data_IF_422101852338
#
_entry.id   IF_422101852338
#
_cell.length_a   1.000
_cell.length_b   1.000
_cell.length_c   1.000
_cell.angle_alpha   90.00
_cell.angle_beta   90.00
_cell.angle_gamma   90.00
#
_symmetry.space_group_name_H-M   'P 1'
#
loop_
_entity.id
_entity.type
_entity.pdbx_description
1 polymer ?
#
# COMPACT_ATOMS: atom_id res chain seq x y z
N UNK A 1 -14.62 23.46 -13.45
CA UNK A 1 -13.20 23.81 -13.20
C UNK A 1 -12.99 24.50 -12.08
N UNK A 2 -12.54 24.39 -10.65
CA UNK A 2 -12.12 25.03 -9.99
C UNK A 2 -11.30 24.67 -8.76
N UNK A 3 -10.74 23.34 -9.30
CA UNK A 3 -10.38 22.37 -7.68
C UNK A 3 -8.36 22.63 -8.09
N UNK A 4 -7.76 23.26 -9.10
CA UNK A 4 -6.41 23.13 -9.11
C UNK A 4 -5.61 24.18 -8.46
N UNK A 5 -6.30 25.16 -7.83
CA UNK A 5 -5.77 25.91 -7.09
C UNK A 5 -4.95 26.01 -5.74
N UNK A 6 -5.19 24.66 -4.69
CA UNK A 6 -5.04 24.87 -3.39
C UNK A 6 -4.58 23.32 -2.95
N UNK A 7 -3.82 22.65 -3.61
CA UNK A 7 -3.14 21.42 -3.40
C UNK A 7 -1.60 21.75 -2.70
N UNK A 8 -1.35 22.24 -1.79
CA UNK A 8 0.16 21.57 -1.15
C UNK A 8 -0.41 20.54 -0.30
N UNK A 9 0.53 19.77 -0.31
CA UNK A 9 0.17 18.23 -0.23
C UNK A 9 -0.14 18.15 1.00
N UNK A 10 -1.09 17.57 1.96
CA UNK A 10 -1.93 17.33 2.98
C UNK A 10 -0.77 16.74 3.93
N UNK A 11 0.31 15.92 2.96
CA UNK A 11 1.70 15.20 3.68
C UNK A 11 2.65 16.14 4.17
N UNK A 12 2.75 17.42 3.66
CA UNK A 12 3.97 17.95 3.82
C UNK A 12 4.19 18.00 5.25
N UNK A 13 3.74 18.72 5.81
CA UNK A 13 3.68 19.27 7.45
C UNK A 13 4.20 17.86 8.19
N UNK A 14 3.68 17.06 8.79
CA UNK A 14 4.41 15.55 9.15
C UNK A 14 6.03 15.41 8.61
N UNK A 15 5.80 15.26 7.37
CA UNK A 15 7.09 15.13 6.62
C UNK A 15 8.32 15.91 6.49
N UNK A 16 8.24 17.33 7.14
CA UNK A 16 8.89 18.55 7.32
C UNK A 16 9.25 18.27 8.71
N UNK A 17 8.59 17.88 9.20
CA UNK A 17 8.92 17.48 10.90
C UNK A 17 9.60 16.37 11.48
N UNK A 18 9.35 15.49 10.47
CA UNK A 18 10.08 14.42 10.11
C UNK A 18 11.40 14.85 9.78
N UNK A 19 11.72 15.93 8.71
CA UNK A 19 13.01 16.33 8.44
C UNK A 19 13.76 16.95 9.50
N UNK A 20 13.18 17.73 9.50
CA UNK A 20 13.72 18.53 10.94
C UNK A 20 14.43 17.49 11.91
N UNK A 21 13.58 16.65 12.36
CA UNK A 21 13.82 15.82 13.34
C UNK A 21 15.23 14.69 13.34
N UNK A 22 15.84 14.51 11.82
CA UNK A 22 16.90 14.25 11.47
C UNK A 22 18.00 14.98 11.10
N UNK A 23 17.62 16.81 10.87
CA UNK A 23 18.63 17.61 10.82
C UNK A 23 19.29 17.75 11.55
N UNK A 24 18.15 17.81 13.28
CA UNK A 24 18.83 18.42 14.21
C UNK A 24 19.09 17.14 15.18
N UNK A 25 19.05 15.70 14.69
CA UNK A 25 19.27 14.57 15.28
C UNK A 25 20.36 14.07 16.85
N UNK A 26 21.79 15.31 16.14
CA UNK A 26 22.07 15.60 17.17
C UNK A 26 22.25 16.37 18.58
N UNK A 27 21.41 17.63 17.89
CA UNK A 27 21.18 18.59 18.80
C UNK A 27 19.90 17.81 19.54
N UNK A 28 19.13 17.44 19.32
CA UNK A 28 18.42 16.70 20.21
C UNK A 28 18.79 15.36 21.21
N UNK A 29 20.03 15.32 20.96
CA UNK A 29 20.75 14.08 22.08
C UNK A 29 20.83 14.53 23.13
N UNK A 30 20.85 15.86 23.02
CA UNK A 30 21.19 17.28 24.34
C UNK A 30 20.58 17.23 25.68
N UNK A 31 19.96 17.65 26.48
CA UNK A 31 19.54 17.42 27.68
C UNK A 31 17.67 17.76 27.87
N UNK A 32 17.34 18.26 26.93
CA UNK A 32 16.07 18.20 26.17
C UNK A 32 15.46 16.65 25.63
N UNK A 33 14.37 15.91 26.61
CA UNK A 33 14.04 14.84 26.60
C UNK A 33 13.40 14.67 24.95
N UNK A 34 13.68 13.57 24.15
CA UNK A 34 13.49 13.25 22.98
C UNK A 34 11.71 12.97 22.45
N UNK A 35 10.97 13.50 23.42
CA UNK A 35 9.35 13.34 23.87
C UNK A 35 9.03 14.98 24.00
N UNK A 36 9.77 15.51 24.41
CA UNK A 36 9.10 17.35 24.00
C UNK A 36 9.24 17.59 23.01
N UNK A 37 10.40 16.95 21.55
CA UNK A 37 10.40 17.32 19.95
C UNK A 37 8.97 16.26 19.56
N UNK A 38 8.36 15.25 19.93
CA UNK A 38 7.69 14.36 19.50
C UNK A 38 5.98 15.33 19.73
N UNK A 39 6.08 15.43 21.15
CA UNK A 39 4.80 16.15 21.81
C UNK A 39 4.78 17.80 21.03
N UNK A 40 5.61 18.30 20.65
CA UNK A 40 5.42 19.53 20.13
C UNK A 40 5.31 19.32 18.65
N UNK A 41 5.61 18.50 17.93
CA UNK A 41 5.02 18.01 16.74
C UNK A 41 4.15 17.43 16.33
N UNK A 42 3.70 16.58 17.08
CA UNK A 42 2.35 16.02 16.93
C UNK A 42 1.35 17.34 17.19
N UNK A 43 1.64 17.62 18.60
CA UNK A 43 0.16 19.13 18.80
C UNK A 43 0.08 19.56 17.43
N UNK A 44 1.15 19.81 16.68
CA UNK A 44 1.30 21.16 15.84
C UNK A 44 0.43 20.70 14.83
N UNK A 45 1.07 19.06 14.39
CA UNK A 45 0.25 18.17 13.19
C UNK A 45 -1.27 18.32 13.45
N UNK A 46 -1.64 18.13 14.88
CA UNK A 46 -3.39 17.71 14.80
C UNK A 46 -3.71 19.41 15.00
N UNK A 47 -3.20 20.70 15.52
CA UNK A 47 -3.79 21.66 15.04
C UNK A 47 -4.15 21.73 13.76
N UNK A 48 -3.01 21.89 12.61
CA UNK A 48 -2.93 22.11 11.20
C UNK A 48 -3.94 21.32 10.87
N UNK A 49 -3.84 20.21 11.25
CA UNK A 49 -5.00 18.89 10.53
C UNK A 49 -6.43 19.21 11.32
N UNK A 50 -6.66 19.77 11.97
CA UNK A 50 -8.36 20.35 12.38
C UNK A 50 -8.43 21.44 11.44
N UNK A 51 -7.51 22.24 11.16
CA UNK A 51 -8.08 23.05 9.90
C UNK A 51 -8.05 23.16 8.71
N UNK A 52 -6.98 22.12 8.42
CA UNK A 52 -7.10 21.39 6.95
C UNK A 52 -8.27 21.02 6.19
N UNK A 53 -8.38 20.37 7.12
CA UNK A 53 -10.08 19.52 6.88
C UNK A 53 -11.14 19.96 6.33
N UNK A 54 -11.48 20.14 4.76
CA UNK A 54 -12.66 20.74 4.45
C UNK A 54 -13.89 19.56 3.79
N UNK A 55 -14.65 20.57 3.73
CA UNK A 55 -16.17 19.45 3.75
C UNK A 55 -16.41 18.59 2.63
N UNK A 56 -15.44 18.77 1.78
CA UNK A 56 -15.80 17.61 0.62
C UNK A 56 -14.08 16.72 0.54
N UNK A 57 -13.44 16.55 1.71
CA UNK A 57 -12.66 15.68 1.84
C UNK A 57 -12.86 14.09 2.67
N UNK A 58 -12.51 13.32 2.71
CA UNK A 58 -12.98 11.99 3.16
C UNK A 58 -13.78 11.13 2.71
N UNK A 59 -13.99 10.89 1.34
CA UNK A 59 -15.53 10.43 0.84
C UNK A 59 -15.46 9.25 0.94
N UNK A 60 -14.42 8.16 0.83
CA UNK A 60 -13.94 6.69 1.09
C UNK A 60 -14.51 6.56 2.85
N UNK A 61 -13.95 7.52 3.86
CA UNK A 61 -14.21 7.32 5.07
C UNK A 61 -15.98 7.35 5.49
N UNK A 62 -16.85 8.90 4.75
CA UNK A 62 -18.15 8.53 4.91
C UNK A 62 -19.14 8.00 3.95
N UNK A 63 -18.70 7.61 2.92
CA UNK A 63 -19.34 6.68 1.94
C UNK A 63 -19.22 4.95 2.76
N UNK A 64 -17.74 4.67 2.56
CA UNK A 64 -17.76 3.18 3.25
C UNK A 64 -18.01 2.83 5.02
N UNK A 65 -16.61 3.42 5.37
CA UNK A 65 -16.21 2.81 6.97
C UNK A 65 -17.68 3.63 7.90
N UNK A 66 -17.72 5.09 7.85
CA UNK A 66 -18.79 5.86 8.95
C UNK A 66 -20.14 5.45 8.66
N UNK A 67 -20.82 5.60 7.44
CA UNK A 67 -21.93 4.52 7.12
C UNK A 67 -22.03 2.89 7.38
N UNK A 68 -20.74 2.46 7.03
CA UNK A 68 -20.74 0.80 7.76
C UNK A 68 -20.63 0.69 8.72
N UNK A 69 -20.17 1.34 9.76
CA UNK A 69 -19.99 1.66 11.83
C UNK A 69 -21.62 2.06 11.59
N UNK A 70 -22.65 2.84 11.14
CA UNK A 70 -23.68 2.92 11.65
C UNK A 70 -24.65 1.70 10.79
N UNK A 71 -24.55 1.46 9.95
CA UNK A 71 -25.25 0.14 9.50
C UNK A 71 -25.33 -1.11 9.87
N UNK A 72 -24.29 -1.60 10.77
CA UNK A 72 -24.36 -2.93 11.38
C UNK A 72 -24.53 -2.45 12.90
N UNK A 73 -24.79 -1.20 13.32
CA UNK A 73 -25.54 -1.21 14.76
C UNK A 73 -27.03 -0.95 14.52
N UNK A 74 -27.19 -0.09 13.66
CA UNK A 74 -29.11 0.19 13.23
C UNK A 74 -29.85 -1.57 12.35
N UNK A 75 -29.11 -1.39 11.55
CA UNK A 75 -29.42 -2.91 11.07
C UNK A 75 -28.47 -3.42 9.69
N UNK A 76 -27.91 -4.51 10.32
CA UNK A 76 -26.86 -5.35 9.70
C UNK A 76 -27.00 -5.43 8.30
N UNK A 77 -28.19 -5.92 7.83
CA UNK A 77 -28.69 -6.72 6.98
C UNK A 77 -28.47 -5.90 5.48
N UNK A 78 -28.69 -4.33 5.65
CA UNK A 78 -28.22 -3.27 4.66
C UNK A 78 -27.06 -3.15 4.10
N UNK A 79 -25.69 -3.44 5.44
CA UNK A 79 -24.35 -3.48 5.17
C UNK A 79 -24.09 -3.37 3.73
N UNK A 80 -24.50 -4.10 2.80
CA UNK A 80 -23.92 -4.53 1.33
C UNK A 80 -25.26 -3.69 0.28
N UNK A 81 -25.48 -3.04 1.27
CA UNK A 81 -27.31 -2.96 -0.44
C UNK A 81 -26.72 -1.79 -1.58
N UNK A 82 -25.97 -1.29 -1.20
CA UNK A 82 -25.59 -0.23 -1.93
C UNK A 82 -24.03 -1.06 -3.37
N UNK A 83 -24.57 -2.50 -3.47
CA UNK A 83 -23.54 -3.16 -4.01
C UNK A 83 -22.38 -2.96 -3.60
N UNK A 84 -22.14 -2.64 -2.45
CA UNK A 84 -20.31 -2.43 -2.54
C UNK A 84 -20.05 -1.33 -2.81
N UNK A 85 -20.49 -0.56 -3.34
CA UNK A 85 -20.10 1.08 -3.62
C UNK A 85 -19.84 2.21 -2.27
N UNK A 86 -20.32 1.22 -1.19
CA UNK A 86 -19.86 1.98 0.09
C UNK A 86 -19.03 1.41 0.56
N UNK A 87 -19.33 0.42 2.18
CA UNK A 87 -18.72 -0.10 2.77
C UNK A 87 -18.30 -1.90 1.90
N UNK A 88 -16.89 -1.70 1.26
CA UNK A 88 -16.36 -2.66 0.73
C UNK A 88 -15.86 -3.90 1.61
N UNK A 89 -15.42 -3.59 2.63
CA UNK A 89 -14.05 -4.35 3.88
C UNK A 89 -15.18 -5.69 4.37
N UNK A 90 -14.62 -6.48 4.92
CA UNK A 90 -15.28 -7.87 5.71
C UNK A 90 -16.06 -7.13 6.62
N UNK A 91 -17.31 -7.98 6.95
CA UNK A 91 -18.35 -7.51 7.93
C UNK A 91 -17.82 -7.20 9.03
N UNK A 92 -16.87 -7.60 9.96
CA UNK A 92 -16.55 -7.81 11.03
C UNK A 92 -16.03 -6.68 11.15
N UNK A 93 -15.12 -5.91 10.39
CA UNK A 93 -14.67 -4.85 10.06
C UNK A 93 -15.23 -3.07 10.46
N UNK A 94 -16.91 -3.12 10.02
CA UNK A 94 -17.22 -2.44 10.31
C UNK A 94 -17.54 -1.97 11.59
N UNK A 95 -17.54 -2.77 12.17
CA UNK A 95 -17.87 -2.40 14.07
C UNK A 95 -16.65 -2.14 14.76
N UNK A 96 -15.18 -1.67 14.12
CA UNK A 96 -14.21 -0.94 14.53
C UNK A 96 -14.52 0.69 13.88
N UNK A 97 -15.79 1.13 13.83
CA UNK A 97 -16.10 1.85 13.16
C UNK A 97 -17.10 2.67 14.18
N UNK A 98 -18.05 1.83 14.46
CA UNK A 98 -19.01 1.90 15.45
C UNK A 98 -18.99 3.05 16.98
N UNK A 99 -17.46 3.23 17.47
CA UNK A 99 -17.32 4.32 18.36
C UNK A 99 -17.17 5.59 17.59
N UNK A 100 -17.06 5.88 16.07
CA UNK A 100 -17.26 6.30 15.21
C UNK A 100 -18.17 6.89 14.59
N UNK A 101 -18.89 6.16 14.32
CA UNK A 101 -20.47 6.49 13.94
C UNK A 101 -21.61 7.41 14.67
N UNK A 102 -21.06 6.66 16.14
CA UNK A 102 -21.42 7.60 17.04
C UNK A 102 -21.58 9.06 17.53
N UNK A 103 -21.02 9.66 16.96
CA UNK A 103 -20.35 10.79 16.94
C UNK A 103 -21.11 11.65 15.57
N UNK A 104 -21.35 13.06 16.00
CA UNK A 104 -21.64 13.68 14.83
C UNK A 104 -20.67 13.88 13.88
N UNK A 105 -21.51 13.57 12.58
CA UNK A 105 -20.67 13.71 11.34
C UNK A 105 -19.51 14.14 11.09
N UNK A 106 -19.48 15.52 11.18
CA UNK A 106 -17.91 16.26 11.26
C UNK A 106 -17.04 16.12 12.09
N UNK A 107 -17.18 16.00 13.63
CA UNK A 107 -16.62 15.39 14.63
C UNK A 107 -15.77 14.05 14.14
N UNK A 108 -16.72 12.95 13.73
CA UNK A 108 -15.87 11.77 13.05
C UNK A 108 -15.55 11.95 12.09
N UNK A 109 -15.59 12.76 11.22
CA UNK A 109 -14.33 13.14 10.22
C UNK A 109 -13.18 13.15 10.31
N UNK A 110 -13.36 14.47 11.11
CA UNK A 110 -12.42 15.21 12.11
C UNK A 110 -11.36 14.24 12.72
N UNK A 111 -11.93 13.40 13.76
CA UNK A 111 -10.84 12.50 14.70
C UNK A 111 -10.51 11.60 13.60
N UNK A 112 -10.96 10.92 12.50
CA UNK A 112 -10.72 9.79 11.75
C UNK A 112 -9.33 10.83 10.72
N UNK A 113 -9.58 11.78 10.16
CA UNK A 113 -8.31 12.20 9.88
C UNK A 113 -7.29 12.60 10.31
N UNK A 114 -7.76 13.43 11.40
CA UNK A 114 -6.70 13.53 12.16
C UNK A 114 -5.61 12.65 13.02
N UNK A 115 -6.16 11.07 13.30
CA UNK A 115 -5.50 9.80 13.48
C UNK A 115 -4.80 9.12 12.34
N UNK A 116 -5.25 9.51 10.83
CA UNK A 116 -4.16 9.50 9.58
C UNK A 116 -3.64 10.39 9.68
N UNK A 117 -3.48 11.10 9.65
CA UNK A 117 -2.52 12.77 9.94
C UNK A 117 -1.24 12.35 10.30
N UNK A 118 -1.57 12.20 11.93
CA UNK A 118 -0.86 12.49 12.88
C UNK A 118 0.06 10.95 12.32
N UNK A 119 -0.68 9.88 12.28
CA UNK A 119 0.39 8.77 11.79
C UNK A 119 1.66 8.65 10.61
N UNK A 120 1.50 10.09 10.18
CA UNK A 120 2.24 10.21 8.75
C UNK A 120 3.89 10.59 9.14
N UNK A 121 3.92 11.18 10.49
CA UNK A 121 4.93 11.56 11.13
C UNK A 121 5.60 10.12 11.77
N UNK A 122 4.83 9.15 12.55
CA UNK A 122 5.64 7.99 12.88
C UNK A 122 6.13 6.99 11.36
N UNK A 123 5.31 7.17 10.72
CA UNK A 123 5.33 6.54 9.58
C UNK A 123 6.80 7.04 8.79
N UNK A 124 6.76 8.43 8.28
CA UNK A 124 8.02 9.13 8.34
C UNK A 124 9.49 8.44 8.68
N UNK A 125 9.61 8.72 10.09
CA UNK A 125 10.50 8.52 10.79
C UNK A 125 11.19 7.38 11.04
N UNK A 126 9.73 5.91 10.90
CA UNK A 126 10.21 4.81 10.88
C UNK A 126 10.69 4.43 9.09
N UNK A 127 10.15 4.57 8.52
CA UNK A 127 10.31 4.15 6.84
C UNK A 127 12.17 4.72 7.07
N UNK A 128 12.36 6.27 7.19
CA UNK A 128 14.09 6.21 7.21
C UNK A 128 14.61 5.70 7.81
N UNK A 129 14.35 5.20 9.25
CA UNK A 129 15.13 4.10 9.88
C UNK A 129 15.29 2.78 9.66
N UNK A 130 14.30 2.15 8.83
CA UNK A 130 13.99 0.94 8.33
C UNK A 130 14.70 0.87 7.15
N UNK A 131 14.94 1.43 6.43
CA UNK A 131 15.43 1.53 5.18
C UNK A 131 17.11 1.84 5.32
N UNK A 132 17.59 2.24 6.64
CA UNK A 132 18.78 2.48 7.17
C UNK A 132 19.29 3.56 6.22
N UNK A 133 18.37 4.44 5.45
CA UNK A 133 19.22 5.72 4.85
C UNK A 133 19.85 6.93 5.34
N UNK A 134 20.76 7.11 4.94
CA UNK A 134 22.18 8.61 5.77
C UNK A 134 22.14 9.78 4.46
N UNK A 135 22.18 10.50 5.59
CA UNK A 135 23.00 11.41 4.92
C UNK A 135 21.80 12.32 3.95
N UNK A 136 22.18 12.73 2.80
CA UNK A 136 20.77 13.18 2.48
C UNK A 136 19.68 12.85 1.48
N UNK A 137 20.16 11.26 1.30
CA UNK A 137 19.65 10.14 1.12
C UNK A 137 18.31 10.50 2.01
N UNK A 138 18.15 10.91 3.69
CA UNK A 138 16.87 10.85 4.05
C UNK A 138 16.11 11.50 3.51
N UNK A 139 16.74 12.86 3.22
CA UNK A 139 15.67 14.15 2.43
C UNK A 139 14.97 13.63 1.31
N UNK A 140 15.53 13.13 0.59
CA UNK A 140 15.27 12.13 -0.92
C UNK A 140 14.11 10.91 -0.66
N UNK A 141 14.40 10.37 0.41
CA UNK A 141 13.14 9.59 0.56
C UNK A 141 12.01 10.42 1.38
N UNK A 142 12.18 11.11 1.96
CA UNK A 142 10.97 12.24 3.04
C UNK A 142 10.32 13.08 1.81
N UNK A 143 10.99 13.53 0.75
CA UNK A 143 10.65 14.18 -0.41
C UNK A 143 9.59 13.70 -1.30
N UNK A 144 10.19 11.98 -1.74
CA UNK A 144 9.21 11.06 -2.15
C UNK A 144 8.39 10.55 -1.19
N UNK A 145 7.94 10.43 -0.06
CA UNK A 145 7.01 10.90 0.43
C UNK A 145 5.62 11.73 1.00
N UNK A 146 6.47 12.79 0.63
CA UNK A 146 5.59 13.94 0.41
C UNK A 146 5.28 14.57 -0.68
N UNK A 147 5.74 14.35 -1.44
CA UNK A 147 5.52 14.46 -3.04
C UNK A 147 4.58 12.88 -3.77
N UNK A 148 4.11 12.08 -2.76
CA UNK A 148 3.38 10.71 -2.81
C UNK A 148 1.83 11.38 -3.34
N UNK A 149 1.66 11.35 -4.55
CA UNK A 149 0.53 11.36 -5.00
C UNK A 149 -0.92 10.43 -4.46
N UNK A 150 -0.08 9.17 -4.86
CA UNK A 150 -1.28 8.02 -4.12
C UNK A 150 -1.32 7.80 -2.61
N UNK A 151 -0.08 8.44 -1.70
CA UNK A 151 -0.59 8.68 -0.29
C UNK A 151 -1.31 10.20 0.50
N UNK A 152 -1.49 11.20 -0.52
CA UNK A 152 -1.56 12.22 -0.52
C UNK A 152 -3.17 11.97 -0.54
N UNK A 153 -3.84 11.09 -1.54
CA UNK A 153 -4.75 11.01 -2.05
C UNK A 153 -5.51 9.71 -1.00
N UNK A 154 -5.08 9.23 -0.37
CA UNK A 154 -5.24 8.05 0.22
C UNK A 154 -5.62 8.89 1.45
N UNK A 155 -4.96 9.85 2.17
CA UNK A 155 -5.46 10.59 2.91
C UNK A 155 -6.88 11.85 2.74
N UNK A 156 -6.61 12.45 1.69
CA UNK A 156 -7.68 13.31 1.44
C UNK A 156 -9.44 12.33 1.19
N UNK A 157 -9.11 10.66 0.43
CA UNK A 157 -10.58 10.31 0.82
C UNK A 157 -10.98 9.41 2.16
N UNK A 158 -10.00 9.66 2.91
CA UNK A 158 -10.22 9.20 4.49
C UNK A 158 -10.05 7.64 4.07
N UNK A 159 -8.68 6.94 3.68
CA UNK A 159 -8.84 5.81 2.99
C UNK A 159 -7.81 5.21 4.94
N UNK A 160 -7.35 3.75 4.76
CA UNK A 160 -6.55 3.59 5.76
C UNK A 160 -5.35 2.86 5.06
N UNK A 161 -4.71 3.37 3.64
CA UNK A 161 -3.49 2.75 3.24
C UNK A 161 -2.18 3.17 4.45
N UNK A 162 -2.41 4.14 4.63
CA UNK A 162 -1.61 5.00 5.59
C UNK A 162 -1.23 3.87 7.28
N UNK A 163 -2.09 3.69 7.09
CA UNK A 163 -2.46 2.16 8.95
C UNK A 163 -1.64 1.27 8.37
N UNK A 164 -2.07 0.67 7.35
CA UNK A 164 -1.32 -0.94 5.99
C UNK A 164 0.04 -0.43 5.93
N UNK A 165 0.47 0.84 5.80
CA UNK A 165 1.72 1.11 4.68
C UNK A 165 3.10 0.55 6.45
N UNK A 166 2.14 1.61 8.15
CA UNK A 166 2.67 1.39 8.99
C UNK A 166 2.84 -0.33 9.82
N UNK A 167 1.88 -1.14 9.44
CA UNK A 167 1.75 -2.76 9.58
C UNK A 167 2.87 -3.58 9.04
N UNK A 168 2.94 -3.00 7.72
CA UNK A 168 4.34 -3.18 6.84
C UNK A 168 5.14 -2.96 6.84
N UNK A 169 5.98 -1.93 7.39
CA UNK A 169 7.05 -1.06 8.19
C UNK A 169 7.47 -2.09 9.53
N UNK A 170 6.03 -2.26 10.17
CA UNK A 170 6.53 -2.81 11.78
C UNK A 170 6.81 -4.41 11.45
N UNK A 171 5.84 -4.59 10.61
CA UNK A 171 6.27 -6.40 10.21
C UNK A 171 8.07 -6.55 9.88
N UNK A 172 8.34 -5.82 8.65
CA UNK A 172 9.58 -6.22 8.62
C UNK A 172 10.67 -5.42 9.90
N UNK A 173 10.61 -4.71 10.46
CA UNK A 173 11.31 -4.31 11.69
C UNK A 173 10.84 -5.58 13.17
N UNK A 174 10.10 -6.40 12.61
CA UNK A 174 9.73 -7.46 13.46
C UNK A 174 10.20 -8.65 13.00
N UNK A 175 10.36 -8.62 11.78
CA UNK A 175 11.20 -9.63 11.12
C UNK A 175 12.77 -9.78 11.06
N UNK A 176 13.05 -8.28 10.85
CA UNK A 176 14.98 -8.58 11.38
C UNK A 176 15.16 -8.36 13.04
N UNK A 177 14.34 -8.97 13.75
CA UNK A 177 14.27 -8.97 15.13
C UNK A 177 14.39 -10.80 15.51
N UNK A 178 13.82 -11.31 14.36
CA UNK A 178 13.61 -12.63 14.49
C UNK A 178 11.47 -12.68 15.57
N UNK A 179 11.27 -11.77 15.51
CA UNK A 179 9.73 -12.08 16.18
C UNK A 179 8.44 -12.54 15.30
N UNK A 180 8.92 -13.71 14.97
CA UNK A 180 8.30 -14.40 13.33
C UNK A 180 7.09 -14.62 13.95
N UNK A 181 6.19 -14.61 14.76
CA UNK A 181 4.56 -14.51 15.29
C UNK A 181 4.32 -13.24 15.28
N UNK A 182 4.81 -12.47 15.77
CA UNK A 182 4.44 -10.91 15.91
C UNK A 182 4.91 -10.05 14.09
N UNK A 183 5.42 -10.63 13.14
CA UNK A 183 5.65 -10.25 11.83
C UNK A 183 4.44 -10.80 11.76
N UNK A 184 4.14 -12.26 11.41
CA UNK A 184 2.30 -13.04 10.58
C UNK A 184 1.63 -12.26 11.34
N UNK A 185 1.14 -11.93 12.51
CA UNK A 185 0.01 -10.95 12.91
C UNK A 185 -0.14 -9.49 12.60
N UNK A 186 0.88 -8.57 12.23
CA UNK A 186 1.13 -7.20 11.93
C UNK A 186 0.50 -7.61 9.90
N UNK A 187 1.43 -8.70 9.00
CA UNK A 187 0.96 -8.57 8.46
C UNK A 187 -0.77 -9.11 7.61
N UNK A 188 -1.25 -10.17 8.78
CA UNK A 188 -2.46 -10.33 8.64
C UNK A 188 -3.43 -9.34 8.61
N UNK A 189 -3.14 -8.93 9.90
CA UNK A 189 -4.27 -7.39 9.79
C UNK A 189 -3.79 -6.58 8.50
N UNK A 190 -2.73 -6.26 8.17
CA UNK A 190 -2.50 -5.55 6.82
C UNK A 190 -3.61 -5.94 5.97
N UNK A 191 -3.38 -7.50 5.76
CA UNK A 191 -4.28 -8.43 4.45
C UNK A 191 -5.65 -8.38 4.73
N UNK A 192 -6.07 -8.22 6.05
CA UNK A 192 -7.60 -8.00 6.42
C UNK A 192 -8.42 -6.65 5.74
N UNK A 193 -7.39 -5.56 5.99
CA UNK A 193 -7.72 -4.29 5.59
C UNK A 193 -7.31 -4.15 4.18
N UNK A 194 -6.31 -4.87 3.67
CA UNK A 194 -5.82 -4.48 2.27
C UNK A 194 -5.63 -6.01 1.34
N UNK A 195 -7.03 -6.73 0.95
CA UNK A 195 -6.90 -8.38 -0.15
C UNK A 195 -5.56 -8.24 -0.63
N UNK A 196 -4.61 -6.81 -1.69
CA UNK A 196 -3.90 -7.60 -2.20
C UNK A 196 -2.89 -7.74 -1.56
N UNK A 197 -2.24 -7.89 -0.18
CA UNK A 197 -1.19 -7.62 1.11
C UNK A 197 -1.34 -9.43 1.12
N UNK A 198 -2.68 -10.14 1.43
CA UNK A 198 -2.85 -11.92 1.34
C UNK A 198 -1.19 -12.40 0.19
N UNK A 199 -1.64 -12.06 -0.99
CA UNK A 199 -0.86 -13.36 -1.86
C UNK A 199 0.54 -12.77 -1.02
N UNK A 200 1.07 -11.60 -0.93
CA UNK A 200 2.63 -11.62 -0.95
C UNK A 200 3.11 -12.35 1.02
N UNK A 201 1.87 -12.31 1.80
CA UNK A 201 1.74 -12.49 3.04
C UNK A 201 2.01 -14.58 2.91
N UNK A 202 1.59 -15.33 1.67
CA UNK A 202 1.52 -16.30 1.31
C UNK A 202 3.17 -16.52 1.15
N UNK A 203 3.52 -16.11 1.12
CA UNK A 203 5.15 -16.05 0.21
C UNK A 203 6.01 -16.60 2.05
N UNK A 204 5.92 -16.37 2.74
CA UNK A 204 6.63 -16.99 4.26
C UNK A 204 6.26 -18.52 4.01
N UNK A 205 5.13 -18.81 3.45
CA UNK A 205 4.94 -20.06 3.46
C UNK A 205 6.08 -21.08 2.62
N UNK A 206 6.24 -20.86 1.36
CA UNK A 206 7.16 -21.49 0.51
C UNK A 206 8.55 -21.17 0.90
N UNK A 207 9.21 -20.08 2.07
CA UNK A 207 9.83 -20.06 2.34
C UNK A 207 9.97 -20.59 4.15
N UNK A 208 8.97 -21.24 4.43
CA UNK A 208 8.88 -22.61 5.55
C UNK A 208 9.05 -21.26 7.04
N UNK A 209 8.63 -19.95 7.01
CA UNK A 209 8.52 -19.27 7.81
C UNK A 209 7.53 -19.53 8.52
N UNK A 210 7.30 -20.77 9.12
CA UNK A 210 5.52 -20.98 9.81
C UNK A 210 5.37 -20.33 11.06
N UNK A 211 6.05 -19.72 11.53
CA UNK A 211 5.65 -18.74 12.48
C UNK A 211 5.34 -17.76 12.24
N UNK A 212 5.41 -17.46 10.91
CA UNK A 212 5.04 -15.70 10.26
C UNK A 212 3.28 -16.37 9.93
N UNK A 213 3.21 -17.46 8.86
CA UNK A 213 2.22 -18.10 8.55
C UNK A 213 1.26 -18.24 9.97
N UNK A 214 1.69 -18.93 10.68
CA UNK A 214 0.85 -18.90 12.49
C UNK A 214 0.34 -17.79 12.81
N UNK A 215 1.23 -16.68 12.43
CA UNK A 215 0.45 -15.33 13.06
C UNK A 215 -0.32 -14.95 11.98
N UNK A 216 -0.38 -15.09 11.00
CA UNK A 216 -1.63 -14.66 10.36
C UNK A 216 -2.43 -15.70 10.17
N UNK A 217 -2.52 -16.98 10.48
CA UNK A 217 -3.76 -17.73 10.12
C UNK A 217 -4.33 -17.10 11.79
N UNK A 218 -3.68 -17.12 12.65
CA UNK A 218 -4.00 -16.93 14.00
C UNK A 218 -5.06 -15.30 14.14
N UNK A 219 -4.93 -14.83 13.32
CA UNK A 219 -5.78 -13.51 12.85
C UNK A 219 -6.82 -13.72 11.94
N UNK A 220 -6.59 -14.45 10.53
CA UNK A 220 -7.36 -14.84 10.06
C UNK A 220 -8.69 -15.25 10.45
N UNK A 221 -7.88 -16.59 11.09
CA UNK A 221 -8.99 -17.56 11.78
C UNK A 221 -9.73 -16.92 13.26
N UNK A 222 -8.81 -16.44 13.92
CA UNK A 222 -10.09 -15.35 15.08
C UNK A 222 -11.09 -14.44 14.47
N UNK A 223 -10.82 -12.98 13.29
CA UNK A 223 -11.37 -12.82 12.67
C UNK A 223 -12.58 -13.20 11.98
N UNK A 224 -12.42 -14.74 11.37
CA UNK A 224 -13.35 -15.10 10.54
C UNK A 224 -14.06 -15.85 11.73
N UNK A 225 -13.83 -16.37 13.24
CA UNK A 225 -14.21 -17.06 14.38
C UNK A 225 -15.22 -15.75 14.31
N UNK A 226 -15.29 -14.97 15.00
CA UNK A 226 -15.74 -14.19 15.49
C UNK A 226 -17.50 -12.70 14.31
N UNK A 227 -16.51 -12.85 13.47
CA UNK A 227 -17.87 -12.31 12.12
C UNK A 227 -18.70 -13.92 12.02
N UNK A 228 -17.95 -15.32 12.25
CA UNK A 228 -19.33 -16.25 12.31
C UNK A 228 -20.33 -16.36 13.51
N UNK A 229 -19.43 -16.02 14.31
CA UNK A 229 -20.60 -15.78 16.10
C UNK A 229 -21.20 -14.73 16.21
N UNK A 230 -20.58 -13.50 15.53
CA UNK A 230 -21.37 -12.16 15.70
C UNK A 230 -21.66 -11.80 14.69
N UNK A 231 -21.98 -12.16 13.27
CA UNK A 231 -22.77 -11.49 12.14
C UNK A 231 -22.89 -12.92 11.53
N UNK A 232 -24.68 -12.81 10.73
CA UNK A 232 -25.58 -14.00 10.36
C UNK A 232 -24.37 -13.95 9.05
N UNK A 233 -24.71 -15.40 9.02
CA UNK A 233 -23.77 -15.98 7.27
C UNK A 233 -24.16 -15.32 6.63
N UNK A 234 -25.70 -14.94 6.34
CA UNK A 234 -26.07 -14.34 4.78
C UNK A 234 -24.83 -13.38 4.30
N UNK A 235 -24.83 -12.26 5.42
CA UNK A 235 -24.03 -11.13 5.28
C UNK A 235 -22.50 -11.21 4.99
N UNK A 236 -21.99 -12.33 5.72
CA UNK A 236 -20.86 -12.66 5.11
C UNK A 236 -20.47 -13.27 4.15
N UNK A 237 -21.71 -14.16 3.37
CA UNK A 237 -21.87 -14.52 2.03
C UNK A 237 -22.11 -13.41 1.03
N UNK A 238 -23.13 -12.36 1.46
CA UNK A 238 -23.09 -11.32 0.07
C UNK A 238 -21.44 -10.51 0.71
N UNK A 239 -20.97 -10.61 1.07
CA UNK A 239 -19.74 -9.68 1.26
C UNK A 239 -18.95 -10.22 -0.09
N UNK A 240 -19.06 -11.57 0.04
CA UNK A 240 -18.08 -12.42 -0.68
C UNK A 240 -18.70 -12.29 -2.12
N UNK A 241 -19.73 -12.69 -2.38
CA UNK A 241 -20.47 -12.65 -3.23
C UNK A 241 -20.29 -11.42 -4.48
N UNK A 242 -20.70 -10.39 -3.75
CA UNK A 242 -20.79 -8.69 -3.85
C UNK A 242 -19.88 -7.99 -4.25
N UNK A 243 -19.05 -8.26 -2.92
CA UNK A 243 -17.48 -7.48 -3.37
C UNK A 243 -16.79 -7.98 -3.37
N UNK A 244 -16.42 -9.37 -3.38
CA UNK A 244 -14.87 -10.57 -3.68
C UNK A 244 -15.41 -10.51 -5.13
N UNK A 245 -16.16 -11.54 -5.44
CA UNK A 245 -16.85 -12.42 -6.40
C UNK A 245 -17.06 -11.56 -7.65
N UNK A 246 -18.15 -10.87 -7.33
CA UNK A 246 -18.39 -9.65 -8.40
C UNK A 246 -17.44 -8.38 -9.03
N UNK A 247 -16.57 -8.19 -8.24
CA UNK A 247 -15.41 -6.81 -8.61
C UNK A 247 -14.31 -8.05 -9.16
N UNK A 248 -14.36 -9.47 -8.70
CA UNK A 248 -13.21 -9.85 -9.67
C UNK A 248 -13.66 -10.29 -10.94
N UNK A 249 -15.22 -10.90 -11.20
CA UNK A 249 -15.44 -11.40 -12.55
C UNK A 249 -15.68 -10.21 -13.27
N UNK A 250 -16.07 -8.74 -13.52
CA UNK A 250 -16.26 -7.45 -13.58
C UNK A 250 -15.14 -6.47 -13.55
N UNK A 251 -14.42 -6.15 -14.83
CA UNK A 251 -13.54 -5.14 -14.73
C UNK A 251 -14.28 -3.49 -14.85
N UNK A 252 -13.46 -3.09 -13.82
CA UNK A 252 -13.86 -1.91 -14.20
C UNK A 252 -12.95 -0.66 -15.31
N UNK A 253 -13.01 0.11 -15.72
CA UNK A 253 -12.02 1.05 -16.34
C UNK A 253 -12.11 2.48 -15.52
N UNK A 254 -12.61 2.23 -14.65
CA UNK A 254 -11.56 3.64 -13.61
C UNK A 254 -10.68 3.84 -13.94
N UNK A 255 -10.87 5.37 -14.05
CA UNK A 255 -9.70 6.35 -13.76
C UNK A 255 -8.66 6.08 -12.67
N UNK A 256 -8.82 5.92 -11.53
CA UNK A 256 -7.76 5.43 -10.71
C UNK A 256 -8.08 4.10 -10.23
N UNK A 257 -8.41 3.09 -10.84
CA UNK A 257 -7.74 1.47 -10.97
C UNK A 257 -6.53 1.45 -12.06
N UNK A 258 -5.31 1.46 -11.16
CA UNK A 258 -4.33 1.00 -11.85
C UNK A 258 -3.85 -0.35 -11.57
N UNK A 259 -4.48 -1.45 -11.50
CA UNK A 259 -4.27 -2.86 -11.71
C UNK A 259 -3.75 -2.94 -13.24
N UNK A 260 -3.54 -4.06 -13.74
CA UNK A 260 -3.56 -4.90 -15.29
C UNK A 260 -5.15 -4.75 -15.58
N UNK A 261 -6.20 -5.23 -15.28
CA UNK A 261 -7.54 -5.19 -15.20
C UNK A 261 -8.09 -3.52 -15.61
N UNK A 262 -7.46 -2.61 -15.07
CA UNK A 262 -8.51 -1.61 -15.10
C UNK A 262 -7.81 -0.97 -16.80
N UNK A 263 -6.27 -0.85 -16.61
CA UNK A 263 -5.23 -0.46 -17.40
C UNK A 263 -6.10 -1.14 -18.90
N UNK A 264 -6.31 -2.04 -19.10
CA UNK A 264 -6.83 -2.92 -19.83
C UNK A 264 -8.01 -2.73 -20.31
N UNK A 265 -9.15 -2.51 -19.22
CA UNK A 265 -10.34 -2.37 -19.46
C UNK A 265 -10.20 -1.06 -20.35
N UNK A 266 -9.95 0.26 -19.84
CA UNK A 266 -9.66 1.54 -20.97
C UNK A 266 -8.63 1.06 -22.12
N UNK A 267 -8.49 0.11 -22.63
CA UNK A 267 -8.09 0.26 -23.73
C UNK A 267 -9.23 -0.58 -24.52
N UNK A 268 -9.53 -1.75 -24.61
CA UNK A 268 -10.65 -2.54 -25.10
C UNK A 268 -12.08 -2.25 -24.72
N UNK A 269 -12.53 -1.25 -23.74
CA UNK A 269 -13.63 -0.90 -23.50
C UNK A 269 -13.64 0.32 -23.42
N UNK A 270 -13.13 1.21 -23.66
CA UNK A 270 -13.11 2.64 -24.08
C UNK A 270 -14.57 2.73 -23.79
N UNK A 271 -15.10 4.80 -22.78
CA UNK A 271 -15.93 5.10 -22.81
C UNK A 271 -16.32 5.37 -21.37
N UNK A 272 -16.46 5.01 -20.38
CA UNK A 272 -16.97 5.26 -19.10
C UNK A 272 -15.97 4.75 -18.28
N UNK A 273 -14.81 5.75 -18.05
CA UNK A 273 -13.82 6.01 -16.86
C UNK A 273 -14.05 6.27 -15.16
N UNK A 274 -15.53 5.71 -15.33
CA UNK A 274 -16.29 5.56 -13.62
C UNK A 274 -16.08 4.49 -13.07
N UNK A 275 -16.74 3.93 -11.86
CA UNK A 275 -16.82 2.95 -11.24
C UNK A 275 -17.30 1.77 -11.59
N UNK A 276 -18.32 1.51 -12.79
CA UNK A 276 -19.67 0.61 -13.36
C UNK A 276 -18.63 -0.16 -13.44
N UNK A 277 -19.03 -1.68 -12.79
CA UNK A 277 -18.32 -2.80 -13.66
C UNK A 277 -18.76 -3.08 -15.31
N UNK A 278 -17.93 -3.40 -16.44
CA UNK A 278 -18.07 -3.64 -17.48
C UNK A 278 -18.35 -5.42 -17.89
N UNK A 279 -18.98 -5.54 -18.47
CA UNK A 279 -18.84 -6.32 -19.19
C UNK A 279 -17.62 -7.13 -20.23
N UNK A 280 -16.90 -7.94 -19.40
CA UNK A 280 -15.76 -8.34 -20.22
C UNK A 280 -15.56 -8.93 -21.90
N UNK A 281 -15.09 -8.25 -22.46
CA UNK A 281 -14.80 -8.92 -24.15
C UNK A 281 -13.99 -9.95 -24.52
N UNK A 282 -13.92 -10.66 -25.38
CA UNK A 282 -13.18 -11.73 -25.53
C UNK A 282 -11.71 -11.49 -25.61
N UNK A 283 -11.66 -10.26 -26.38
CA UNK A 283 -10.43 -9.79 -26.60
C UNK A 283 -9.86 -8.60 -25.29
N UNK A 284 -10.36 -8.42 -24.09
CA UNK A 284 -10.21 -8.01 -23.23
C UNK A 284 -9.64 -9.25 -22.25
N UNK A 285 -10.58 -10.44 -22.21
CA UNK A 285 -10.19 -11.58 -21.71
C UNK A 285 -8.36 -12.32 -21.77
N UNK A 286 -8.71 -12.36 -23.04
CA UNK A 286 -7.51 -13.16 -23.52
C UNK A 286 -6.11 -11.84 -23.42
N UNK A 287 -6.22 -10.47 -23.44
CA UNK A 287 -5.08 -9.96 -23.01
C UNK A 287 -4.80 -9.95 -21.31
N UNK A 288 -5.60 -9.54 -20.85
CA UNK A 288 -5.73 -10.02 -19.37
C UNK A 288 -5.23 -11.48 -18.83
N UNK A 289 -6.09 -13.03 -19.73
CA UNK A 289 -4.35 -13.61 -18.85
C UNK A 289 -3.53 -13.82 -19.44
N UNK A 290 -2.98 -13.48 -20.72
CA UNK A 290 -1.73 -13.68 -21.03
C UNK A 290 -0.83 -12.65 -20.37
N UNK A 291 -1.10 -11.15 -19.54
CA UNK A 291 -1.03 -9.98 -19.32
C UNK A 291 0.01 -10.59 -17.48
N UNK A 292 -1.24 -11.73 -17.35
CA UNK A 292 -1.46 -12.03 -16.03
C UNK A 292 -0.21 -13.12 -15.91
N UNK A 293 -0.36 -14.12 -16.86
CA UNK A 293 1.02 -15.29 -17.40
C UNK A 293 1.88 -14.40 -17.14
N UNK A 294 2.51 -13.76 -18.17
CA UNK A 294 4.04 -12.53 -18.21
C UNK A 294 3.92 -11.85 -17.02
N UNK A 295 3.35 -11.44 -16.42
CA UNK A 295 3.97 -11.01 -14.57
C UNK A 295 4.08 -12.11 -13.92
N UNK A 296 3.32 -13.45 -13.90
CA UNK A 296 3.57 -14.63 -13.08
C UNK A 296 4.62 -15.32 -12.97
N UNK A 297 5.28 -15.08 -14.51
CA UNK A 297 6.34 -15.66 -14.55
C UNK A 297 7.84 -15.70 -13.71
N UNK A 298 8.67 -14.31 -14.08
CA UNK A 298 9.14 -13.99 -13.15
C UNK A 298 9.04 -13.96 -11.54
N UNK A 299 7.95 -13.86 -10.74
CA UNK A 299 7.36 -14.48 -9.23
C UNK A 299 7.87 -15.83 -9.35
N UNK A 300 7.25 -16.72 -10.11
CA UNK A 300 7.01 -18.18 -10.05
C UNK A 300 8.72 -18.26 -10.21
N UNK A 301 9.58 -17.67 -10.95
CA UNK A 301 10.89 -18.22 -11.28
C UNK A 301 11.86 -17.97 -10.22
N UNK A 302 11.75 -16.59 -9.17
CA UNK A 302 12.35 -15.97 -8.13
C UNK A 302 11.67 -16.87 -7.02
N UNK A 303 10.27 -17.44 -6.62
CA UNK A 303 9.71 -18.59 -6.03
C UNK A 303 11.00 -19.43 -5.84
N UNK A 304 10.91 -20.07 -7.14
CA UNK A 304 11.73 -21.53 -7.30
C UNK A 304 13.10 -21.50 -7.11
N UNK A 305 13.84 -20.38 -7.68
CA UNK A 305 15.28 -20.42 -7.73
C UNK A 305 15.98 -19.97 -6.18
N UNK A 306 14.89 -19.11 -5.69
CA UNK A 306 15.81 -18.30 -4.24
C UNK A 306 14.96 -19.32 -3.14
N UNK A 307 14.61 -20.74 -3.18
CA UNK A 307 14.53 -21.83 -2.56
C UNK A 307 15.98 -22.01 -1.38
N UNK A 308 16.99 -22.33 -2.38
CA UNK A 308 18.40 -22.93 -1.56
C UNK A 308 19.21 -21.52 -1.47
N UNK A 309 19.35 -20.74 -0.98
CA UNK A 309 20.04 -19.64 -0.62
C UNK A 309 19.45 -19.31 0.74
N UNK A 310 20.48 -19.23 1.53
CA UNK A 310 20.05 -18.76 2.98
C UNK A 310 19.72 -17.15 2.95
N UNK A 311 18.86 -16.69 3.69
CA UNK A 311 18.38 -15.46 3.42
C UNK A 311 18.49 -14.29 4.42
N UNK A 312 19.02 -13.59 4.19
CA UNK A 312 18.95 -12.15 5.19
C UNK A 312 17.34 -11.50 5.30
N UNK A 313 17.04 -11.07 6.51
CA UNK A 313 15.71 -10.29 6.10
C UNK A 313 15.26 -9.19 5.12
N UNK A 314 16.26 -8.89 4.49
CA UNK A 314 16.41 -8.02 2.97
C UNK A 314 16.42 -8.55 1.96
N UNK A 315 16.80 -10.04 2.52
CA UNK A 315 16.38 -11.10 1.01
C UNK A 315 15.11 -11.00 0.69
N UNK A 316 14.23 -11.20 1.97
CA UNK A 316 13.25 -11.55 2.43
C UNK A 316 11.86 -10.55 1.71
N UNK A 317 12.62 -9.24 2.02
CA UNK A 317 11.91 -8.17 1.77
C UNK A 317 11.75 -7.91 0.30
N UNK A 318 12.89 -8.24 -0.16
CA UNK A 318 12.70 -7.51 -1.63
C UNK A 318 11.75 -9.18 -2.40
N UNK A 319 11.92 -10.15 -2.10
CA UNK A 319 11.20 -11.24 -2.57
C UNK A 319 9.78 -11.15 -2.48
N UNK A 320 9.26 -10.21 -0.99
CA UNK A 320 7.96 -9.92 -0.77
C UNK A 320 7.33 -8.77 -1.35
N UNK A 321 8.61 -7.89 -1.61
CA UNK A 321 8.18 -6.50 -2.85
C UNK A 321 7.47 -7.08 -3.78
N UNK A 322 8.22 -8.15 -4.44
CA UNK A 322 8.10 -8.49 -5.66
C UNK A 322 6.75 -9.27 -6.19
N UNK A 323 6.59 -10.23 -4.88
CA UNK A 323 5.07 -10.79 -4.63
C UNK A 323 4.03 -9.46 -4.53
N UNK A 324 4.43 -8.19 -3.66
CA UNK A 324 3.57 -7.27 -4.02
C UNK A 324 3.08 -6.70 -4.93
N UNK A 325 4.22 -6.28 -5.69
CA UNK A 325 3.76 -5.67 -6.93
C UNK A 325 3.00 -6.36 -8.03
N UNK A 326 3.07 -7.66 -7.93
CA UNK A 326 2.74 -8.81 -8.59
C UNK A 326 1.20 -8.76 -8.01
N UNK A 327 1.27 -8.90 -6.89
CA UNK A 327 -0.13 -9.00 -6.69
C UNK A 327 -1.34 -7.98 -6.82
N UNK A 328 -0.58 -6.61 -6.28
CA UNK A 328 -1.09 -4.94 -7.02
C UNK A 328 -1.78 -4.79 -8.80
N UNK A 329 -0.37 -5.44 -9.26
CA UNK A 329 -0.51 -5.59 -10.70
C UNK A 329 -1.90 -6.27 -11.58
N UNK A 330 -1.61 -7.58 -10.91
CA UNK A 330 -2.60 -8.47 -11.47
C UNK A 330 -4.28 -8.55 -10.39
N UNK A 331 -4.33 -7.97 -9.13
CA UNK A 331 -5.58 -7.74 -8.66
C UNK A 331 -6.11 -7.46 -9.73
N UNK A 332 -7.84 -7.72 -9.19
CA UNK A 332 -8.97 -7.50 -10.15
C UNK A 332 -9.29 -5.59 -9.80
N UNK A 333 -8.97 -5.35 -8.75
CA UNK A 333 -8.73 -3.62 -8.55
C UNK A 333 -7.48 -3.69 -8.02
N UNK A 334 -7.13 -2.92 -8.14
CA UNK A 334 -5.67 -1.65 -7.51
C UNK A 334 -5.88 -0.37 -7.15
N UNK A 335 -6.75 -0.14 -6.03
CA UNK A 335 -6.81 1.99 -6.24
C UNK A 335 -5.50 2.29 -6.09
N UNK A 336 -5.60 3.66 -6.91
CA UNK A 336 -4.07 4.31 -6.83
C UNK A 336 -3.58 4.44 -5.36
N UNK A 337 -4.03 4.55 -4.65
CA UNK A 337 -3.80 4.66 -3.07
C UNK A 337 -3.03 3.56 -2.54
N UNK A 338 -3.07 2.49 -2.96
CA UNK A 338 -2.52 1.12 -2.48
C UNK A 338 -1.14 1.18 -3.10
N UNK A 339 -1.05 2.03 -4.18
CA UNK A 339 0.57 2.38 -4.81
C UNK A 339 1.57 3.08 -3.65
N UNK A 340 1.09 3.45 -2.55
CA UNK A 340 1.69 4.42 -1.81
C UNK A 340 2.83 3.18 -0.97
N UNK A 341 2.02 1.90 -0.87
CA UNK A 341 3.05 0.93 -0.23
C UNK A 341 4.64 0.28 -0.78
N UNK A 342 4.49 0.90 -1.96
CA UNK A 342 5.95 0.54 -3.25
C UNK A 342 6.56 1.97 -2.50
N UNK A 343 6.49 2.81 -1.72
CA UNK A 343 7.77 3.89 -0.91
C UNK A 343 8.33 3.17 -0.55
N UNK A 344 7.76 1.69 0.48
CA UNK A 344 8.90 1.04 1.13
C UNK A 344 10.17 0.33 0.80
N UNK A 345 9.76 -0.54 -0.29
CA UNK A 345 11.36 -0.84 -1.10
C UNK A 345 11.86 0.20 -1.85
N UNK A 346 11.18 1.32 -2.24
CA UNK A 346 11.72 2.25 -3.14
C UNK A 346 13.15 3.22 -1.77
N UNK A 347 12.28 3.06 -0.87
CA UNK A 347 13.07 3.64 0.52
C UNK A 347 14.48 2.54 0.60
N UNK A 348 13.87 1.28 0.77
CA UNK A 348 15.11 0.38 1.17
C UNK A 348 16.18 0.19 0.13
N UNK A 349 15.88 0.51 -1.15
CA UNK A 349 16.96 0.50 -2.70
C UNK A 349 17.70 1.98 -2.33
N UNK A 350 17.44 2.93 -2.05
CA UNK A 350 17.43 4.17 -1.86
C UNK A 350 18.58 3.86 -0.58
N UNK A 351 18.38 3.57 0.65
CA UNK A 351 18.91 3.06 1.83
C UNK A 351 20.32 2.41 1.50
N UNK A 352 20.31 1.44 1.28
CA UNK A 352 21.03 0.32 1.18
C UNK A 352 21.83 -0.54 -0.54
N UNK A 353 21.52 0.83 -1.22
CA UNK A 353 21.93 0.09 -2.42
C UNK A 353 23.15 -1.16 -2.61
N UNK A 354 23.90 -0.47 -2.22
CA UNK A 354 25.56 -1.45 -2.10
C UNK A 354 25.00 -3.12 -1.98
N UNK A 355 24.48 -3.35 -0.66
CA UNK A 355 23.45 -4.28 0.08
C UNK A 355 22.86 -5.47 -0.72
N UNK A 356 22.80 -4.42 -1.86
CA UNK A 356 21.30 -5.06 -3.10
C UNK A 356 21.88 -5.02 -4.25
N UNK A 357 23.11 -4.80 -4.04
CA UNK A 357 24.46 -4.60 -6.20
C UNK A 357 23.28 -4.27 -6.56
N UNK A 358 22.58 -3.11 -6.16
CA UNK A 358 22.61 -1.97 -7.36
C UNK A 358 23.27 -1.16 -8.16
N UNK A 359 23.06 -1.93 -9.41
CA UNK A 359 24.33 -1.08 -10.19
C UNK A 359 23.41 0.40 -10.65
N UNK A 360 24.65 1.35 -10.91
CA UNK A 360 24.13 2.51 -10.98
C UNK A 360 23.00 2.58 -13.29
N UNK A 361 23.44 1.52 -13.56
CA UNK A 361 22.12 1.61 -14.99
C UNK A 361 20.47 1.67 -14.43
N UNK A 362 21.07 0.67 -13.27
CA UNK A 362 19.08 0.54 -12.43
C UNK A 362 19.01 2.02 -12.16
N UNK A 363 19.25 2.77 -12.25
CA UNK A 363 18.86 4.38 -12.06
C UNK A 363 17.98 4.99 -13.22
N UNK A 364 18.17 4.20 -14.30
CA UNK A 364 17.48 4.58 -15.41
C UNK A 364 16.06 4.20 -15.28
N UNK A 365 15.66 2.71 -14.69
CA UNK A 365 14.45 2.32 -14.16
C UNK A 365 13.57 3.08 -12.68
N UNK A 366 14.68 3.27 -11.82
CA UNK A 366 14.53 3.38 -10.79
C UNK A 366 13.71 4.92 -10.57
N UNK A 367 14.24 5.77 -11.70
CA UNK A 367 13.45 7.54 -11.67
C UNK A 367 12.50 7.40 -12.18
N UNK A 368 11.74 6.90 -13.43
CA UNK A 368 11.02 7.25 -14.11
C UNK A 368 9.51 6.06 -13.04
N UNK A 369 9.90 4.71 -12.85
CA UNK A 369 9.43 4.82 -11.47
C UNK A 369 8.53 5.23 -10.88
N UNK A 370 9.69 5.81 -10.24
CA UNK A 370 9.31 6.77 -9.04
C UNK A 370 8.60 8.03 -9.22
N UNK A 371 8.93 8.59 -10.31
CA UNK A 371 8.06 9.88 -10.98
C UNK A 371 6.78 9.34 -11.20
N UNK A 372 5.93 8.02 -11.67
CA UNK A 372 4.91 7.59 -12.19
C UNK A 372 4.44 7.08 -11.20
N UNK A 373 4.93 6.82 -10.11
CA UNK A 373 4.23 6.52 -8.54
C UNK A 373 4.05 7.15 -8.47
N UNK A 374 4.55 8.41 -7.97
CA UNK A 374 4.38 9.36 -7.54
C UNK A 374 3.08 10.46 -7.58
N UNK A 375 2.97 10.31 -9.25
CA UNK A 375 1.79 11.01 -9.83
C UNK A 375 0.75 11.33 -9.16
N UNK A 376 -0.07 12.57 -8.88
CA UNK A 376 -1.52 13.01 -8.47
C UNK A 376 -2.27 12.48 -9.29
N UNK A 377 -3.95 11.84 -8.71
CA UNK A 377 -5.00 11.98 -9.44
C UNK A 377 -5.01 13.11 -10.48
N UNK A 378 -5.20 14.21 -10.15
CA UNK A 378 -5.45 15.63 -10.54
C UNK A 378 -4.66 15.87 -11.86
N UNK A 379 -3.17 15.64 -11.64
CA UNK A 379 -2.01 15.39 -12.53
C UNK A 379 -2.52 14.80 -13.67
N UNK A 380 -3.27 13.13 -13.46
CA UNK A 380 -2.90 12.60 -14.79
C UNK A 380 -4.42 12.84 -14.86
N UNK A 381 -5.93 13.27 -14.32
CA UNK A 381 -6.92 13.62 -14.85
C UNK A 381 -6.92 14.99 -16.11
N UNK A 382 -5.98 15.55 -15.51
CA UNK A 382 -5.56 16.68 -16.16
C UNK A 382 -4.81 16.28 -17.65
N UNK A 383 -3.71 15.31 -17.38
CA UNK A 383 -2.88 15.06 -18.66
C UNK A 383 -3.81 14.12 -19.44
N UNK A 384 -4.55 13.64 -19.31
CA UNK A 384 -5.90 12.77 -19.77
C UNK A 384 -6.85 13.89 -20.56
N UNK A 385 -7.68 14.75 -20.05
CA UNK A 385 -8.43 15.92 -20.43
C UNK A 385 -7.49 16.79 -21.89
N UNK A 386 -6.22 17.07 -21.91
CA UNK A 386 -5.53 17.54 -22.33
C UNK A 386 -5.08 16.61 -23.76
N UNK A 387 -4.66 15.60 -23.36
CA UNK A 387 -4.29 14.96 -24.43
C UNK A 387 -4.93 13.95 -25.29
N UNK A 388 -6.62 13.50 -24.39
CA UNK A 388 -7.14 12.69 -24.90
C UNK A 388 -6.55 11.00 -24.63
N UNK A 389 -5.52 10.49 -24.16
CA UNK A 389 -4.95 9.55 -24.01
C UNK A 389 -5.18 8.92 -23.13
N UNK A 390 -6.06 7.45 -22.72
CA UNK A 390 -6.20 7.25 -21.63
C UNK A 390 -4.67 6.23 -21.05
N UNK A 391 -3.57 6.51 -21.57
CA UNK A 391 -2.43 6.33 -20.81
C UNK A 391 -1.76 7.09 -19.79
N UNK A 392 -2.25 8.56 -20.01
CA UNK A 392 -2.62 9.18 -18.71
C UNK A 392 -3.04 9.10 -17.82
N UNK A 393 -4.02 7.67 -17.51
CA UNK A 393 -5.42 7.76 -15.96
C UNK A 393 -4.37 6.56 -16.39
N UNK A 394 -2.99 5.79 -16.28
CA UNK A 394 -2.42 4.60 -15.97
C UNK A 394 -1.19 4.70 -15.38
N UNK A 395 -0.64 6.16 -14.57
CA UNK A 395 0.57 6.24 -14.08
C UNK A 395 1.23 5.42 -13.04
N UNK A 396 0.60 5.07 -12.14
CA UNK A 396 1.26 4.11 -11.24
C UNK A 396 0.98 2.54 -11.72
N UNK A 397 0.33 2.08 -12.54
CA UNK A 397 0.34 0.60 -13.71
C UNK A 397 1.57 1.08 -14.46
N UNK A 398 2.17 2.00 -14.72
CA UNK A 398 2.96 2.21 -16.12
C UNK A 398 4.54 1.71 -14.70
N UNK A 399 4.16 2.88 -14.06
CA UNK A 399 5.36 2.96 -12.52
C UNK A 399 5.68 1.65 -12.14
N UNK A 400 4.61 1.15 -11.83
CA UNK A 400 4.78 -0.24 -10.93
C UNK A 400 5.03 -1.49 -11.74
N UNK A 401 4.83 -1.32 -13.49
CA UNK A 401 5.57 -2.11 -14.02
C UNK A 401 7.27 -2.25 -14.48
N UNK A 402 7.56 -0.99 -14.21
CA UNK A 402 9.22 -0.41 -14.17
C UNK A 402 9.80 -0.84 -12.77
N UNK A 403 9.17 -0.50 -12.10
CA UNK A 403 9.63 -0.90 -10.39
C UNK A 403 9.38 -2.53 -10.32
N UNK A 404 8.58 -3.08 -10.85
CA UNK A 404 8.70 -5.04 -10.78
C UNK A 404 9.82 -4.94 -11.50
N UNK A 405 10.12 -4.84 -12.40
CA UNK A 405 11.32 -5.09 -13.97
C UNK A 405 13.02 -4.73 -12.61
N UNK A 406 12.60 -3.84 -11.91
CA UNK A 406 13.87 -3.29 -10.93
C UNK A 406 13.90 -4.28 -10.07
N UNK A 407 12.85 -4.45 -9.28
CA UNK A 407 12.95 -5.51 -8.12
C UNK A 407 13.59 -6.74 -8.68
N UNK A 408 13.27 -7.22 -9.47
CA UNK A 408 13.66 -8.44 -10.36
C UNK A 408 14.84 -8.44 -11.22
N UNK A 409 15.59 -7.37 -11.29
CA UNK A 409 17.08 -7.03 -11.45
C UNK A 409 17.85 -7.04 -10.37
N UNK A 410 17.14 -6.17 -8.97
CA UNK A 410 18.02 -6.01 -7.84
C UNK A 410 18.08 -7.57 -7.17
N UNK A 411 16.74 -8.19 -7.29
CA UNK A 411 17.10 -9.90 -6.75
C UNK A 411 17.60 -11.05 -7.78
N UNK A 412 18.14 -10.75 -8.81
CA UNK A 412 18.85 -11.25 -9.90
C UNK A 412 20.52 -11.27 -9.37
N UNK A 413 20.45 -9.63 -9.45
CA UNK A 413 22.14 -9.36 -9.22
C UNK A 413 22.20 -9.97 -7.58
N UNK A 414 21.75 -9.92 -6.69
CA UNK A 414 22.25 -10.08 -5.63
C UNK A 414 22.26 -11.54 -5.41
N UNK A 415 21.49 -12.38 -5.99
CA UNK A 415 21.22 -14.12 -5.92
C UNK A 415 22.60 -14.29 -6.82
N UNK A 416 23.10 -13.92 -7.80
CA UNK A 416 23.91 -14.58 -8.53
C UNK A 416 25.62 -14.12 -8.03
N UNK A 417 25.64 -13.18 -6.80
CA UNK A 417 26.68 -12.71 -6.21
C UNK A 417 27.00 -13.58 -5.09
N UNK A 418 25.84 -13.78 -4.69
CA UNK A 418 25.56 -14.93 -3.51
C UNK A 418 26.48 -16.26 -4.18
N UNK A 419 25.70 -16.85 -4.94
CA UNK A 419 26.34 -18.07 -5.80
C UNK A 419 27.99 -17.69 -6.23
N UNK A 420 28.07 -16.77 -6.68
CA UNK A 420 29.71 -16.67 -6.71
C UNK A 420 30.70 -16.27 -5.89
N UNK A 421 30.06 -16.25 -4.70
CA UNK A 421 31.07 -16.48 -3.20
C UNK A 421 30.75 -18.00 -2.53
N UNK A 422 29.32 -18.40 -3.00
CA UNK A 422 29.77 -19.96 -2.13
C UNK A 422 30.82 -20.66 -3.58
N UNK A 423 30.61 -20.50 -4.58
CA UNK A 423 31.66 -21.16 -5.56
C UNK A 423 32.91 -21.24 -5.18
N UNK A 424 33.70 -20.00 -4.47
CA UNK A 424 34.65 -19.50 -4.59
C UNK A 424 35.24 -20.18 -3.40
N UNK A 425 34.42 -20.49 -2.06
CA UNK A 425 34.99 -20.48 -0.91
C UNK A 425 34.91 -22.79 -1.34
N UNK A 426 33.82 -23.00 -2.05
CA UNK A 426 34.04 -24.46 -2.57
C UNK A 426 35.51 -25.06 -3.17
N UNK A 427 36.31 -24.08 -3.81
CA UNK A 427 37.47 -24.27 -4.38
C UNK A 427 38.84 -24.47 -3.68
N UNK A 428 38.35 -23.20 -2.10
CA UNK A 428 40.02 -23.43 -1.74
C UNK A 428 39.87 -24.32 -0.38
N UNK A 429 38.57 -25.18 -0.12
CA UNK A 429 38.68 -26.01 0.71
C UNK A 429 38.58 -27.60 -0.01
#
# INVERSE_FOLDING_TARGET
MPYYSYYLPVTLLPILLAGLYFFFEKELSSPRPRWFWWIGSLTLIALVGYYVIQEHALYDYFKGYFHGGRKVVRNIDVLYDDACYGFTNFPLFAYLFVPLANLPKELSGRVFFLVGYLLLLPLACWLVKTSEVKGWRRFLVLALLALNGPLDYSIWLGNTTQIVMLFVLLAFFTLNRGWDWLTGILLGVGGLIKLPLVLPSGYFLLRGKWKVVGGGLLVAGAVLFLSLVLIPLEINSTWLERCVLMMAGNPTAAYNNQSLNGFLARIFMPGNYGWDPLTPTPAYIAASNIGRILLALPALYILIAGRKTEKTAQHHAIEFFIILVFSLLTSPIAWTHYFALLLIPAAMILGNPERLNYRNWMRLLLAPSLILLSVPKDLSLALFEWTGSTLMLSPQFIGSLLFYGLLITVWASSHNAAHAANFSLRREG
#
